data_IF_288025801372
#
_entry.id   IF_288025801372
#
_cell.length_a   1.000
_cell.length_b   1.000
_cell.length_c   1.000
_cell.angle_alpha   90.00
_cell.angle_beta   90.00
_cell.angle_gamma   90.00
#
_symmetry.space_group_name_H-M   'P 1'
#
loop_
_entity.id
_entity.type
_entity.pdbx_description
1 polymer ?
#
# COMPACT_ATOMS: atom_id res chain seq x y z
N UNK A 1 1.09 6.55 -18.04
CA UNK A 1 0.00 5.78 -17.99
C UNK A 1 -0.92 6.51 -16.78
N UNK A 2 -0.56 7.20 -16.03
CA UNK A 2 -1.66 7.87 -14.98
C UNK A 2 -1.83 9.31 -15.64
N UNK A 3 -1.30 9.63 -16.43
CA UNK A 3 -2.14 10.87 -17.42
C UNK A 3 -2.65 10.60 -18.31
N UNK A 4 -2.49 9.21 -19.10
CA UNK A 4 -3.46 9.15 -19.62
C UNK A 4 -5.21 8.57 -19.29
N UNK A 5 -4.72 8.20 -18.34
CA UNK A 5 -5.80 7.62 -18.16
C UNK A 5 -6.57 8.57 -17.04
N UNK A 6 -5.82 9.61 -16.82
CA UNK A 6 -6.68 10.78 -16.18
C UNK A 6 -7.30 11.80 -17.79
N UNK A 7 -7.12 11.35 -18.51
CA UNK A 7 -7.33 12.08 -19.40
C UNK A 7 -8.81 11.27 -20.57
N UNK A 8 -8.80 10.17 -20.11
CA UNK A 8 -9.78 8.55 -21.14
C UNK A 8 -10.29 8.13 -19.79
N UNK A 9 -9.82 8.01 -18.81
CA UNK A 9 -10.35 7.04 -18.42
C UNK A 9 -11.60 7.33 -16.88
N UNK A 10 -12.79 6.54 -16.43
CA UNK A 10 -13.02 6.69 -15.18
C UNK A 10 -12.69 6.78 -14.29
N UNK A 11 -11.79 6.09 -14.10
CA UNK A 11 -10.91 6.12 -12.76
C UNK A 11 -9.57 4.72 -12.88
N UNK A 12 -8.22 5.31 -12.56
CA UNK A 12 -6.86 4.35 -12.80
C UNK A 12 -7.17 3.84 -11.15
N UNK A 13 -6.76 1.97 -11.06
CA UNK A 13 -6.75 1.24 -10.03
C UNK A 13 -4.94 2.01 -9.68
N UNK A 14 -5.02 2.46 -8.35
CA UNK A 14 -3.21 3.12 -7.72
C UNK A 14 -2.75 1.56 -7.38
N UNK A 15 -1.59 1.73 -6.97
CA UNK A 15 -0.89 0.93 -7.10
C UNK A 15 -0.88 0.45 -5.68
N UNK A 16 -0.43 -1.26 -5.72
CA UNK A 16 -0.38 -1.57 -4.48
C UNK A 16 1.08 -1.98 -3.81
N UNK A 17 0.91 -1.32 -2.53
CA UNK A 17 2.10 -1.69 -1.14
C UNK A 17 2.91 -0.29 -1.65
N UNK A 18 2.34 0.97 -1.81
CA UNK A 18 3.22 2.23 -1.67
C UNK A 18 2.78 3.15 -0.77
N UNK A 19 3.48 3.99 -0.35
CA UNK A 19 3.78 5.41 0.35
C UNK A 19 2.12 6.28 -0.25
N UNK A 20 1.80 7.13 1.13
CA UNK A 20 1.27 8.37 0.41
C UNK A 20 1.88 9.08 0.16
N UNK A 21 2.80 9.14 0.27
CA UNK A 21 3.19 10.34 -0.76
C UNK A 21 3.80 9.57 -2.90
N UNK A 22 4.17 8.75 -2.73
CA UNK A 22 3.80 7.99 -4.13
C UNK A 22 2.52 8.15 -4.66
N UNK A 23 0.98 7.96 -3.29
CA UNK A 23 -0.13 8.34 -4.09
C UNK A 23 -0.53 9.38 -4.28
N UNK A 24 0.08 10.55 -3.94
CA UNK A 24 -0.15 12.22 -4.08
C UNK A 24 0.18 12.42 -5.36
N UNK A 25 1.76 11.91 -5.60
CA UNK A 25 2.77 11.54 -6.72
C UNK A 25 1.44 11.72 -8.10
N UNK A 26 1.27 10.07 -8.11
CA UNK A 26 0.13 9.28 -8.77
C UNK A 26 -0.70 10.46 -9.19
N UNK A 27 -1.50 11.02 -8.22
CA UNK A 27 -2.72 11.44 -8.15
C UNK A 27 -2.49 13.01 -8.76
N UNK A 28 -1.93 13.19 -8.77
CA UNK A 28 -0.96 14.68 -9.29
C UNK A 28 -0.49 14.32 -10.69
N UNK A 29 -0.68 13.28 -11.30
CA UNK A 29 -0.18 12.59 -12.33
C UNK A 29 -1.51 12.70 -13.29
N UNK A 30 -2.26 11.86 -12.87
CA UNK A 30 -3.68 11.90 -13.30
C UNK A 30 -4.62 13.48 -13.54
N UNK A 31 -4.19 14.46 -12.30
CA UNK A 31 -4.91 15.30 -12.77
C UNK A 31 -4.57 16.52 -13.62
N UNK A 32 -2.69 16.11 -14.36
CA UNK A 32 -2.50 16.80 -15.32
C UNK A 32 -3.01 15.99 -16.55
N UNK A 33 -3.47 14.71 -16.56
CA UNK A 33 -4.18 14.12 -17.48
C UNK A 33 -5.56 14.94 -17.81
N UNK A 34 -6.44 14.95 -16.43
CA UNK A 34 -7.90 15.06 -16.48
C UNK A 34 -7.73 16.63 -17.11
N UNK A 35 -7.08 17.59 -16.88
CA UNK A 35 -7.06 19.12 -16.99
C UNK A 35 -6.81 19.06 -18.53
N UNK A 36 -6.01 18.32 -19.26
CA UNK A 36 -5.82 18.54 -20.85
C UNK A 36 -6.98 18.21 -21.30
N UNK A 37 -7.94 17.11 -20.95
CA UNK A 37 -9.02 17.09 -21.59
C UNK A 37 -10.19 17.86 -21.06
N UNK A 38 -10.51 18.94 -20.28
CA UNK A 38 -11.42 19.55 -19.71
C UNK A 38 -11.30 19.00 -18.92
N UNK A 39 -11.55 17.74 -17.88
CA UNK A 39 -12.07 17.38 -16.59
C UNK A 39 -11.87 17.50 -15.40
N UNK A 40 -12.98 17.55 -14.78
CA UNK A 40 -12.29 18.07 -12.92
C UNK A 40 -11.84 16.15 -12.46
N UNK A 41 -10.85 16.35 -11.62
CA UNK A 41 -10.30 15.72 -10.77
C UNK A 41 -11.40 14.56 -10.21
N UNK A 42 -12.34 15.79 -9.63
CA UNK A 42 -13.75 14.88 -8.85
C UNK A 42 -14.06 14.04 -9.31
N UNK A 43 -14.18 14.25 -11.06
CA UNK A 43 -15.34 12.88 -11.52
C UNK A 43 -14.20 11.90 -11.82
N UNK A 44 -13.11 11.73 -11.63
CA UNK A 44 -12.38 10.48 -11.81
C UNK A 44 -12.07 9.82 -10.65
N UNK A 45 -11.99 8.41 -10.19
CA UNK A 45 -11.68 7.99 -9.12
C UNK A 45 -11.06 7.26 -9.35
N UNK A 46 -10.19 6.88 -7.91
CA UNK A 46 -8.91 6.84 -7.77
C UNK A 46 -8.83 5.81 -6.51
N UNK A 47 -9.70 4.38 -7.06
CA UNK A 47 -9.09 3.19 -5.93
C UNK A 47 -7.75 2.72 -5.34
N UNK A 48 -7.66 2.38 -4.80
CA UNK A 48 -6.07 1.60 -4.30
C UNK A 48 -6.16 0.39 -3.49
N UNK A 49 -5.73 -0.65 -3.78
CA UNK A 49 -6.14 -1.99 -3.11
C UNK A 49 -4.92 -1.75 -2.07
N UNK A 50 -5.72 -1.62 -0.96
CA UNK A 50 -4.23 -1.26 0.43
C UNK A 50 -4.50 -2.53 1.27
N UNK A 51 -3.08 -3.52 1.11
CA UNK A 51 -2.77 -4.67 2.06
C UNK A 51 -3.28 -4.21 3.32
N UNK A 52 -3.55 -4.88 4.16
CA UNK A 52 -4.43 -4.88 5.73
C UNK A 52 -3.37 -6.10 6.31
N UNK A 53 -3.29 -6.18 8.19
CA UNK A 53 -3.27 -7.41 9.16
C UNK A 53 -3.22 -6.34 10.37
N UNK A 54 -4.89 -7.19 10.50
CA UNK A 54 -4.46 -6.34 12.02
C UNK A 54 -4.49 -7.38 13.09
N UNK A 55 -4.30 -7.53 14.47
CA UNK A 55 -5.12 -7.97 15.10
C UNK A 55 -4.53 -6.74 16.86
N UNK A 56 -5.51 -6.72 17.62
CA UNK A 56 -5.16 -6.33 18.94
C UNK A 56 -5.06 -6.82 19.97
N UNK A 57 -5.26 -8.60 19.87
CA UNK A 57 -4.18 -9.20 20.64
C UNK A 57 -2.74 -9.17 20.32
N UNK A 58 -2.38 -9.18 18.92
CA UNK A 58 -0.91 -9.72 18.76
C UNK A 58 -0.54 -8.65 17.43
N UNK A 59 -0.67 -6.95 17.53
CA UNK A 59 -0.13 -6.48 16.74
C UNK A 59 1.12 -6.57 16.11
N UNK A 60 2.48 -7.12 16.67
CA UNK A 60 3.80 -7.44 16.18
C UNK A 60 3.11 -8.55 15.39
N UNK A 61 2.99 -9.92 15.63
CA UNK A 61 2.28 -10.51 14.79
C UNK A 61 1.41 -9.89 12.83
N UNK A 62 0.61 -9.42 13.36
CA UNK A 62 -0.54 -8.38 12.06
C UNK A 62 1.02 -7.80 11.30
N UNK A 63 2.03 -7.23 12.07
CA UNK A 63 2.98 -6.48 11.48
C UNK A 63 4.41 -7.36 10.58
N UNK A 64 4.67 -8.28 11.22
CA UNK A 64 5.50 -9.54 10.82
C UNK A 64 4.84 -10.18 9.53
N UNK A 65 3.60 -10.33 9.40
CA UNK A 65 2.92 -10.57 7.58
C UNK A 65 3.54 -9.50 6.98
N UNK A 66 3.16 -8.83 7.21
CA UNK A 66 3.27 -7.06 6.07
C UNK A 66 5.23 -7.12 6.03
N UNK A 67 5.39 -7.51 6.94
CA UNK A 67 7.16 -7.71 6.09
C UNK A 67 7.39 -8.36 5.74
N UNK A 68 7.02 -9.77 5.69
CA UNK A 68 6.56 -10.79 4.12
C UNK A 68 6.65 -10.35 2.80
N UNK A 69 5.57 -9.52 2.79
CA UNK A 69 4.75 -9.04 1.23
C UNK A 69 5.65 -7.77 0.87
N UNK A 70 6.20 -7.01 1.90
CA UNK A 70 7.54 -5.89 1.43
C UNK A 70 8.80 -6.08 0.82
N UNK A 71 9.05 -7.92 1.45
CA UNK A 71 10.30 -8.55 1.49
C UNK A 71 10.00 -9.01 -0.41
N UNK A 72 8.61 -9.52 -0.86
CA UNK A 72 8.45 -9.65 -2.30
C UNK A 72 8.52 -8.42 -2.88
N UNK A 73 7.61 -8.01 -2.07
CA UNK A 73 7.78 -6.46 -3.84
C UNK A 73 9.13 -5.88 -3.60
N UNK A 74 10.12 -5.74 -2.42
CA UNK A 74 11.77 -5.27 -2.70
C UNK A 74 12.18 -5.91 -3.76
N UNK A 75 12.01 -7.49 -3.67
CA UNK A 75 13.09 -8.24 -4.65
C UNK A 75 11.96 -8.37 -6.07
N UNK A 76 11.15 -8.19 -6.01
CA UNK A 76 10.54 -8.45 -7.71
C UNK A 76 10.12 -6.75 -8.40
N UNK A 77 9.92 -6.04 -7.40
CA UNK A 77 9.34 -3.85 -8.17
C UNK A 77 10.07 -3.16 -7.07
N UNK A 78 11.16 -3.51 -7.30
CA UNK A 78 12.73 -2.55 -6.69
C UNK A 78 12.26 -1.17 -7.04
N UNK A 79 11.87 -0.50 -8.35
CA UNK A 79 11.55 0.25 -8.62
C UNK A 79 10.41 1.25 -7.85
N UNK A 80 9.32 1.02 -8.07
CA UNK A 80 8.25 1.29 -7.28
C UNK A 80 8.53 1.33 -5.71
N UNK A 81 8.86 0.57 -4.96
CA UNK A 81 9.39 0.58 -3.40
C UNK A 81 10.36 1.71 -3.20
N UNK A 82 11.51 1.99 -4.22
CA UNK A 82 12.47 3.14 -4.32
C UNK A 82 11.31 4.61 -4.63
N UNK A 83 10.53 4.34 -5.20
CA UNK A 83 9.58 5.52 -5.46
C UNK A 83 8.83 5.64 -4.35
N UNK A 84 8.31 4.89 -3.43
CA UNK A 84 7.78 5.10 -2.25
C UNK A 84 8.72 5.12 -0.92
N UNK A 85 9.81 5.51 -0.98
CA UNK A 85 11.15 6.05 -0.15
C UNK A 85 11.70 4.56 0.55
N UNK A 86 11.71 3.73 0.20
CA UNK A 86 12.41 2.66 0.08
C UNK A 86 14.21 2.77 0.17
N UNK A 87 14.83 2.14 1.48
CA UNK A 87 16.07 2.51 1.25
C UNK A 87 16.74 1.69 0.71
N UNK A 88 17.98 2.63 -0.65
CA UNK A 88 18.46 1.48 -1.85
C UNK A 88 19.14 0.38 -0.97
N UNK A 89 19.91 0.62 -0.03
CA UNK A 89 20.72 -0.26 0.73
C UNK A 89 19.86 -1.61 0.88
N UNK A 90 18.65 -0.94 1.83
CA UNK A 90 17.46 -2.47 1.78
C UNK A 90 17.57 -2.89 0.48
N UNK A 91 16.68 -2.62 -0.02
CA UNK A 91 16.85 -3.01 -1.52
C UNK A 91 17.62 -4.54 -2.03
N UNK A 92 18.79 -3.66 -2.24
CA UNK A 92 20.01 -4.52 -2.52
C UNK A 92 20.22 -5.78 -1.57
N UNK A 93 20.32 -5.61 -0.55
CA UNK A 93 20.57 -6.48 1.04
C UNK A 93 19.14 -7.63 0.05
N UNK A 94 18.14 -6.88 0.21
CA UNK A 94 17.08 -8.46 -0.21
C UNK A 94 17.22 -8.60 -0.91
N UNK A 95 17.60 -8.20 -2.39
CA UNK A 95 17.60 -9.03 -3.53
C UNK A 95 18.62 -10.03 -3.78
N UNK A 96 19.68 -10.21 -2.58
CA UNK A 96 20.65 -10.51 -2.78
C UNK A 96 19.83 -11.84 -1.59
N UNK A 97 19.23 -12.13 -0.97
CA UNK A 97 18.21 -13.37 -0.29
C UNK A 97 17.42 -13.53 -0.97
N UNK A 98 16.69 -12.71 -1.62
CA UNK A 98 15.50 -13.12 -3.05
C UNK A 98 16.05 -12.94 -4.47
N UNK A 99 16.68 -14.50 -4.31
CA UNK A 99 16.85 -14.69 -6.19
C UNK A 99 15.72 -14.67 -6.87
N UNK A 100 16.09 -15.36 -7.96
CA UNK A 100 14.79 -15.80 -9.21
C UNK A 100 15.42 -17.25 -9.50
N UNK A 101 14.66 -18.10 -9.43
CA UNK A 101 13.10 -18.15 -8.78
C UNK A 101 13.32 -17.92 -7.14
N UNK A 102 12.32 -17.15 -6.54
CA UNK A 102 12.28 -17.38 -4.96
C UNK A 102 11.39 -18.03 -4.64
N UNK A 103 11.91 -18.66 -3.16
CA UNK A 103 10.67 -19.23 -2.48
C UNK A 103 10.28 -18.65 -1.11
N UNK A 104 9.35 -19.06 -0.58
CA UNK A 104 8.71 -18.66 0.16
C UNK A 104 9.80 -18.47 1.43
N UNK A 105 10.79 -19.17 1.47
CA UNK A 105 11.63 -19.52 2.70
C UNK A 105 12.74 -18.55 2.24
N UNK A 106 12.89 -17.85 1.53
CA UNK A 106 13.69 -16.88 1.10
C UNK A 106 12.88 -15.50 1.26
N UNK A 107 11.76 -15.04 0.93
CA UNK A 107 10.60 -14.67 1.43
C UNK A 107 10.61 -14.16 3.15
N UNK A 108 10.69 -14.86 4.02
CA UNK A 108 10.71 -15.04 5.48
C UNK A 108 11.53 -14.94 6.02
N UNK A 109 12.91 -15.45 5.43
CA UNK A 109 13.76 -14.81 5.91
C UNK A 109 14.15 -13.06 5.53
N UNK A 110 13.74 -12.79 4.72
CA UNK A 110 14.40 -11.36 4.10
C UNK A 110 13.30 -10.40 4.99
N UNK A 111 12.14 -11.33 5.40
CA UNK A 111 11.18 -9.75 6.13
C UNK A 111 11.93 -9.58 7.43
N UNK A 112 13.00 -10.59 8.03
CA UNK A 112 13.41 -9.85 9.63
C UNK A 112 14.54 -8.78 9.08
N UNK A 113 14.61 -8.06 8.01
CA UNK A 113 15.87 -7.06 7.73
C UNK A 113 15.03 -5.79 7.35
N UNK A 114 13.35 -5.94 7.06
CA UNK A 114 12.52 -5.27 6.48
C UNK A 114 12.41 -4.24 8.78
N UNK A 115 12.43 -3.19 8.28
CA UNK A 115 12.03 -1.79 9.57
C UNK A 115 10.72 -2.32 9.44
N UNK A 116 9.94 -1.67 10.83
CA UNK A 116 8.75 -2.20 10.91
C UNK A 116 8.21 -0.40 10.25
N UNK A 117 8.93 0.25 10.67
CA UNK A 117 7.91 1.78 10.08
C UNK A 117 7.88 1.77 8.79
N UNK A 118 8.66 0.86 7.63
CA UNK A 118 8.76 0.76 6.42
C UNK A 118 7.10 0.05 6.63
N UNK A 119 7.12 -1.12 6.59
CA UNK A 119 5.72 -2.04 6.67
C UNK A 119 4.68 -0.58 7.11
N UNK A 120 5.00 -0.23 7.95
CA UNK A 120 3.54 0.99 8.46
C UNK A 120 3.41 2.09 7.63
N UNK A 121 4.71 2.52 6.59
CA UNK A 121 4.32 3.51 5.69
C UNK A 121 3.77 2.94 4.21
N UNK A 122 3.78 2.01 4.26
CA UNK A 122 3.18 1.19 3.01
C UNK A 122 1.73 0.45 3.14
N UNK A 123 1.58 0.19 4.43
CA UNK A 123 0.27 -0.69 4.46
C UNK A 123 -0.25 -0.30 5.79
N UNK A 124 -2.00 -1.01 5.75
CA UNK A 124 -2.27 -0.53 7.33
C UNK A 124 -2.11 -1.80 7.92
N UNK A 125 -1.24 -2.04 8.98
CA UNK A 125 -0.83 -2.76 10.10
C UNK A 125 -0.72 -2.78 11.23
N UNK A 126 -1.22 -3.37 12.17
CA UNK A 126 -1.30 -3.12 13.71
C UNK A 126 -2.65 -3.44 14.40
N UNK A 127 -2.95 -2.93 15.37
CA UNK A 127 -4.22 -2.51 15.93
C UNK A 127 -5.32 -2.06 14.83
N UNK A 128 -6.22 -2.49 15.29
CA UNK A 128 -7.64 -1.66 14.43
C UNK A 128 -7.58 -0.29 14.32
N UNK A 129 -6.96 0.13 15.43
CA UNK A 129 -7.11 2.06 15.03
C UNK A 129 -5.86 2.42 14.21
N UNK A 130 -4.64 1.69 14.69
CA UNK A 130 -3.70 2.06 13.80
C UNK A 130 -3.90 1.62 12.47
N UNK A 131 -4.76 0.63 11.72
CA UNK A 131 -5.21 0.26 10.46
C UNK A 131 -5.92 1.65 9.58
N UNK A 132 -6.94 1.64 10.84
CA UNK A 132 -8.09 2.80 10.55
C UNK A 132 -7.28 4.40 10.14
N UNK A 133 -6.31 4.63 11.16
CA UNK A 133 -5.65 5.88 10.91
C UNK A 133 -4.59 5.79 9.56
N UNK A 134 -4.44 4.35 9.43
CA UNK A 134 -3.59 4.39 7.89
C UNK A 134 -4.09 4.84 6.65
N UNK A 135 -5.62 4.17 7.07
CA UNK A 135 -6.81 4.24 5.65
C UNK A 135 -7.02 5.84 5.47
N UNK A 136 -7.14 6.30 6.74
CA UNK A 136 -7.53 7.96 6.68
C UNK A 136 -6.03 8.53 5.64
N UNK A 137 -5.01 8.25 6.25
CA UNK A 137 -3.88 8.71 5.68
C UNK A 137 -3.72 8.62 3.83
N UNK A 138 -4.56 7.74 3.65
CA UNK A 138 -4.48 7.22 1.87
C UNK A 138 -6.02 7.96 1.46
N UNK A 139 -6.48 8.30 2.34
CA UNK A 139 -7.93 9.25 1.75
C UNK A 139 -7.24 11.04 1.67
N UNK A 140 -7.02 11.01 2.80
CA UNK A 140 -6.11 12.17 2.33
C UNK A 140 -4.49 12.44 1.65
N UNK A 141 -4.31 11.50 0.89
CA UNK A 141 -3.33 11.55 -0.31
C UNK A 141 -4.07 11.54 -1.48
N UNK A 142 -5.27 11.36 -1.44
CA UNK A 142 -6.83 11.41 -2.66
C UNK A 142 -7.00 10.06 -2.94
N UNK A 143 -7.01 9.07 -2.44
CA UNK A 143 -7.65 7.31 -2.49
C UNK A 143 -9.03 8.01 -2.25
N UNK A 144 -10.19 7.64 -3.32
CA UNK A 144 -11.26 8.15 -3.20
C UNK A 144 -12.06 6.47 -2.71
N UNK A 145 -11.51 5.66 -3.40
CA UNK A 145 -12.00 4.11 -2.43
C UNK A 145 -11.05 3.18 -2.25
N UNK A 146 -10.98 3.00 -0.55
CA UNK A 146 -9.79 2.08 -0.25
C UNK A 146 -10.27 0.70 -0.78
N UNK A 147 -9.38 -0.22 -0.98
CA UNK A 147 -10.16 -1.53 -0.99
C UNK A 147 -8.97 -2.05 -0.19
N UNK A 148 -9.80 -2.65 1.06
CA UNK A 148 -8.95 -3.36 1.87
C UNK A 148 -8.59 -5.09 1.47
N UNK A 149 -7.33 -5.20 1.48
CA UNK A 149 -6.79 -6.50 0.86
C UNK A 149 -6.52 -6.92 2.64
N UNK A 150 -6.99 -7.89 3.13
CA UNK A 150 -6.59 -8.52 3.95
C UNK A 150 -5.40 -9.82 3.30
N UNK A 151 -4.11 -9.68 4.11
CA UNK A 151 -3.15 -10.53 4.04
C UNK A 151 -2.84 -11.55 5.29
N UNK A 152 -3.97 -11.54 5.94
CA UNK A 152 -3.99 -12.41 6.98
C UNK A 152 -5.25 -13.68 6.78
N UNK A 153 -4.83 -14.63 7.27
CA UNK A 153 -5.91 -16.03 7.57
C UNK A 153 -7.55 -15.84 7.45
N UNK A 154 -7.91 -14.99 7.84
CA UNK A 154 -9.51 -14.52 8.28
C UNK A 154 -9.50 -13.00 8.02
N UNK A 155 -10.51 -12.38 7.11
CA UNK A 155 -11.14 -11.59 6.64
C UNK A 155 -11.70 -10.94 7.66
N UNK A 156 -12.31 -11.92 8.67
CA UNK A 156 -13.87 -11.09 9.84
C UNK A 156 -12.83 -10.42 11.04
N UNK A 157 -11.97 -9.62 10.83
CA UNK A 157 -11.34 -8.93 11.81
C UNK A 157 -11.26 -7.70 11.49
N UNK A 158 -10.45 -7.58 9.52
CA UNK A 158 -10.80 -6.25 8.86
C UNK A 158 -12.37 -5.76 9.00
N UNK A 159 -13.33 -7.10 8.58
CA UNK A 159 -14.94 -6.59 8.44
C UNK A 159 -15.43 -5.81 9.86
N UNK A 160 -14.96 -6.26 10.70
CA UNK A 160 -15.67 -6.00 11.96
C UNK A 160 -15.06 -4.99 12.31
N UNK A 161 -13.83 -4.45 12.25
CA UNK A 161 -13.01 -2.89 12.63
C UNK A 161 -13.51 -2.15 11.47
N UNK A 162 -13.99 -2.03 10.19
CA UNK A 162 -13.88 -1.13 9.40
C UNK A 162 -15.98 -0.79 9.45
N UNK A 163 -16.73 -1.98 10.11
CA UNK A 163 -18.12 -1.87 9.63
C UNK A 163 -18.85 -1.01 10.55
N UNK A 164 -18.19 -0.15 11.54
CA UNK A 164 -19.01 0.93 11.88
C UNK A 164 -18.32 2.23 11.88
N UNK A 165 -17.07 2.23 10.86
CA UNK A 165 -16.09 3.13 10.50
C UNK A 165 -16.45 4.44 10.03
N UNK A 166 -16.54 5.64 10.43
CA UNK A 166 -16.25 6.31 9.17
C UNK A 166 -15.47 7.41 9.29
N UNK A 167 -14.72 8.13 7.80
CA UNK A 167 -13.29 9.06 8.25
C UNK A 167 -13.89 10.21 8.81
N UNK A 168 -13.05 10.60 9.74
CA UNK A 168 -12.69 11.61 10.65
C UNK A 168 -13.70 11.49 11.74
N UNK A 169 -14.34 10.36 12.14
CA UNK A 169 -14.81 9.91 13.30
C UNK A 169 -14.64 9.90 14.57
#
# INVERSE_FOLDING_TARGET
>A
MLQLSGEICDGPVLNYVVSTDYIKDAVGQVEIGAQRSGRELSAIDRPELLACSLSDDDPEAAIMMGKSLVAYYLGTEPHIMKASGADPSLVDKVKEIVGWPATEEDYKRAAHLIPDDLVRKLMAVGTSSECRDKVSEFIEAGVTCPILYPIMDSIEPVIESFSDWEVGK
#
